data_IF_634035134530
#
_entry.id   IF_634035134530
#
_cell.length_a   1.000
_cell.length_b   1.000
_cell.length_c   1.000
_cell.angle_alpha   90.00
_cell.angle_beta   90.00
_cell.angle_gamma   90.00
#
_symmetry.space_group_name_H-M   'P 1'
#
loop_
_entity.id
_entity.type
_entity.pdbx_description
1 polymer ?
#
# COMPACT_ATOMS: atom_id res chain seq x y z
N UNK A 1 -6.87 10.15 7.96
CA UNK A 1 -6.84 9.70 6.45
C UNK A 1 -6.13 10.69 5.28
N UNK A 2 -5.54 10.40 4.42
CA UNK A 2 -4.30 11.67 3.71
C UNK A 2 -4.55 11.93 2.65
N UNK A 3 -5.01 12.99 2.06
CA UNK A 3 -4.61 12.94 0.62
C UNK A 3 -3.21 12.98 0.02
N UNK A 4 -3.47 12.28 -1.10
CA UNK A 4 -1.79 12.18 -1.69
C UNK A 4 -1.37 13.11 -2.60
N UNK A 5 -2.78 13.53 -3.73
CA UNK A 5 -2.49 14.06 -4.60
C UNK A 5 -1.25 15.42 -4.68
N UNK A 6 -1.55 15.70 -3.28
CA UNK A 6 -0.75 17.28 -3.07
C UNK A 6 0.77 16.22 -2.44
N UNK A 7 1.24 15.38 -2.81
CA UNK A 7 2.17 14.75 -2.53
C UNK A 7 3.67 15.37 -3.24
N UNK A 8 4.59 16.65 -2.92
CA UNK A 8 6.02 16.22 -3.73
C UNK A 8 6.19 15.06 -3.74
N UNK A 9 6.89 14.41 -4.84
CA UNK A 9 7.88 13.80 -5.00
C UNK A 9 9.07 13.71 -4.88
N UNK A 10 9.92 12.29 -4.46
CA UNK A 10 10.99 12.24 -4.11
C UNK A 10 11.67 13.27 -4.89
N UNK A 11 12.75 13.89 -3.99
CA UNK A 11 13.40 15.17 -4.48
C UNK A 11 15.18 14.61 -4.57
N UNK A 12 16.24 15.66 -4.80
CA UNK A 12 17.67 15.04 -5.46
C UNK A 12 18.54 14.66 -3.45
N UNK A 13 17.80 15.04 -2.11
CA UNK A 13 17.85 14.66 -1.23
C UNK A 13 17.76 13.39 -0.50
N UNK A 14 16.37 13.02 -1.06
CA UNK A 14 16.25 11.35 -1.38
C UNK A 14 16.91 10.46 -2.00
N UNK A 15 17.37 10.92 -3.08
CA UNK A 15 18.20 10.16 -3.99
C UNK A 15 19.61 9.94 -3.09
N UNK A 16 20.22 10.98 -2.70
CA UNK A 16 21.54 10.92 -1.81
C UNK A 16 21.11 10.33 -0.63
N UNK A 17 20.54 9.93 0.02
CA UNK A 17 19.49 9.01 0.98
C UNK A 17 20.10 8.04 0.95
N UNK A 18 19.21 7.34 -0.22
CA UNK A 18 19.46 5.59 -1.24
C UNK A 18 20.84 5.44 -1.22
N UNK A 19 21.73 6.11 -1.47
CA UNK A 19 23.25 5.91 -2.36
C UNK A 19 24.04 6.50 -1.26
N UNK A 20 23.67 6.59 -0.50
CA UNK A 20 25.02 6.88 0.81
C UNK A 20 25.05 6.04 2.10
N UNK A 21 26.28 5.39 2.09
CA UNK A 21 26.47 3.96 3.52
C UNK A 21 25.64 4.50 4.81
N UNK A 22 25.00 3.75 5.50
CA UNK A 22 24.00 4.07 6.89
C UNK A 22 25.37 4.76 7.46
N UNK A 23 24.99 6.70 7.75
CA UNK A 23 25.35 7.20 8.90
C UNK A 23 24.86 6.67 10.22
N UNK A 24 25.93 7.05 10.74
CA UNK A 24 25.53 6.74 12.49
C UNK A 24 24.50 7.88 12.85
N UNK A 25 23.48 7.29 13.50
CA UNK A 25 21.89 8.32 13.31
C UNK A 25 22.35 10.21 14.21
N UNK A 26 22.73 10.54 13.31
CA UNK A 26 21.99 12.41 13.48
C UNK A 26 22.07 13.29 11.95
N UNK A 27 21.64 12.71 10.81
CA UNK A 27 21.44 13.74 9.94
C UNK A 27 19.98 13.99 10.20
N UNK A 28 19.58 15.07 10.33
CA UNK A 28 18.35 15.66 10.74
C UNK A 28 17.89 15.31 9.39
N UNK A 29 16.71 15.05 8.93
CA UNK A 29 15.93 14.50 7.78
C UNK A 29 15.51 15.87 7.73
N UNK A 30 16.02 16.13 6.33
CA UNK A 30 15.05 17.30 5.46
C UNK A 30 14.16 17.40 4.40
N UNK A 31 13.38 17.77 3.96
CA UNK A 31 12.68 18.08 2.65
C UNK A 31 12.08 16.72 2.37
N UNK A 32 12.28 15.92 1.33
CA UNK A 32 11.54 14.74 1.30
C UNK A 32 12.07 13.59 1.83
N UNK A 33 12.93 13.65 2.66
CA UNK A 33 13.28 12.20 3.52
C UNK A 33 12.54 12.32 5.20
N UNK A 34 12.67 14.08 5.15
CA UNK A 34 11.70 13.90 6.78
C UNK A 34 9.73 13.58 6.51
N UNK A 35 9.27 14.17 4.99
CA UNK A 35 7.86 13.78 4.63
C UNK A 35 8.04 11.84 4.09
N UNK A 36 8.97 11.29 4.01
CA UNK A 36 9.07 10.11 3.96
C UNK A 36 9.19 8.61 4.86
N UNK A 37 9.73 9.61 6.09
CA UNK A 37 9.62 9.08 7.45
C UNK A 37 8.19 9.26 7.93
N UNK A 38 7.64 10.24 7.82
CA UNK A 38 6.35 10.73 8.29
C UNK A 38 4.76 9.64 7.57
N UNK A 39 5.57 9.82 6.48
CA UNK A 39 4.41 8.12 5.56
C UNK A 39 4.82 6.62 5.78
N UNK A 40 5.85 6.30 6.26
CA UNK A 40 6.36 5.39 6.60
C UNK A 40 5.80 5.17 8.22
N UNK A 41 5.91 6.11 8.97
CA UNK A 41 5.33 5.83 10.34
C UNK A 41 3.96 5.53 10.38
N UNK A 42 3.09 6.58 9.36
CA UNK A 42 1.76 6.17 9.36
C UNK A 42 1.58 4.99 8.72
N UNK A 43 1.88 4.09 7.86
CA UNK A 43 1.97 3.01 7.50
C UNK A 43 2.10 1.63 8.53
N UNK A 44 3.15 2.33 9.56
CA UNK A 44 3.98 1.54 10.46
C UNK A 44 2.70 1.22 12.00
N UNK A 45 2.00 2.15 12.09
CA UNK A 45 1.24 2.42 12.95
C UNK A 45 -0.15 2.15 13.06
N UNK A 46 -0.57 2.08 11.43
CA UNK A 46 -2.15 1.58 11.50
C UNK A 46 -2.45 0.60 11.68
N UNK A 47 -4.06 0.28 11.96
CA UNK A 47 -4.28 -1.09 12.01
C UNK A 47 -4.12 -1.58 10.75
N UNK A 48 -5.09 -1.10 9.74
CA UNK A 48 -5.38 -1.03 8.37
C UNK A 48 -4.71 0.05 7.52
N UNK A 49 -4.15 -0.29 6.13
CA UNK A 49 -4.20 0.48 5.37
C UNK A 49 -5.33 0.49 4.22
N UNK A 50 -5.84 1.46 4.07
CA UNK A 50 -6.94 1.53 3.05
C UNK A 50 -6.59 2.58 2.17
N UNK A 51 -6.49 2.28 0.93
CA UNK A 51 -5.94 2.65 -0.85
C UNK A 51 -7.48 2.60 -1.61
N UNK A 52 -7.69 3.94 -1.53
CA UNK A 52 -8.49 4.42 -2.72
C UNK A 52 -8.16 4.65 -4.14
N UNK A 53 -7.90 4.30 -5.33
CA UNK A 53 -7.06 4.79 -6.21
C UNK A 53 -8.08 4.16 -7.84
N UNK A 54 -7.85 5.06 -8.42
CA UNK A 54 -8.09 4.72 -9.97
C UNK A 54 -6.96 4.10 -10.61
N UNK A 55 -7.08 2.94 -12.15
CA UNK A 55 -6.60 3.06 -12.67
C UNK A 55 -6.25 3.66 -13.90
N UNK A 56 -5.18 4.39 -13.75
CA UNK A 56 -4.72 5.57 -15.03
C UNK A 56 -4.01 4.78 -16.24
N UNK A 57 -4.11 4.79 -17.26
CA UNK A 57 -3.29 4.19 -18.67
C UNK A 57 -2.40 3.02 -18.18
N UNK A 58 -3.25 2.03 -17.52
CA UNK A 58 -2.93 0.57 -17.20
C UNK A 58 -2.48 0.12 -15.88
N UNK A 59 -2.07 1.33 -15.61
CA UNK A 59 -1.19 1.10 -13.26
C UNK A 59 -1.93 2.29 -12.68
N UNK A 60 -1.05 2.16 -11.92
CA UNK A 60 -1.38 2.89 -10.45
C UNK A 60 -0.89 4.71 -10.94
N UNK A 61 -1.69 5.85 -10.47
CA UNK A 61 -1.98 7.45 -10.67
C UNK A 61 -0.10 7.67 -10.36
N UNK A 62 0.40 8.57 -10.75
CA UNK A 62 1.38 9.54 -10.93
C UNK A 62 1.04 9.70 -8.97
N UNK A 63 0.21 10.23 -8.55
CA UNK A 63 0.10 10.37 -7.19
C UNK A 63 0.81 9.00 -6.03
N UNK A 64 0.32 8.15 -6.55
CA UNK A 64 0.07 6.64 -5.69
C UNK A 64 1.58 5.96 -5.82
N UNK A 65 2.24 6.50 -6.90
CA UNK A 65 3.58 6.20 -7.27
C UNK A 65 4.29 6.94 -6.36
N UNK A 66 4.12 8.60 -6.34
CA UNK A 66 4.80 8.97 -5.63
C UNK A 66 4.78 8.98 -3.98
N UNK A 67 3.84 8.52 -4.02
CA UNK A 67 3.56 8.03 -2.32
C UNK A 67 4.44 6.44 -2.18
N UNK A 68 4.17 5.68 -2.71
CA UNK A 68 4.90 4.58 -3.14
C UNK A 68 6.85 4.45 -2.92
N UNK A 69 7.28 5.59 -3.56
CA UNK A 69 8.38 5.84 -3.82
C UNK A 69 9.22 6.95 -2.32
N UNK A 70 7.80 7.34 -1.64
CA UNK A 70 8.24 7.28 -0.29
C UNK A 70 8.27 6.14 0.99
N UNK A 71 7.27 5.65 0.25
CA UNK A 71 7.59 4.20 1.68
C UNK A 71 7.94 3.26 1.34
N UNK A 72 8.71 3.00 0.11
CA UNK A 72 9.41 2.17 0.07
C UNK A 72 10.81 2.11 -0.41
N UNK A 73 11.57 1.89 1.32
CA UNK A 73 12.84 2.68 1.22
C UNK A 73 13.69 1.85 1.96
N UNK A 74 15.11 1.45 1.03
CA UNK A 74 16.14 0.64 1.73
C UNK A 74 16.54 0.93 2.63
N UNK A 75 16.97 -0.11 3.45
CA UNK A 75 17.18 -0.07 5.01
C UNK A 75 15.96 0.47 5.93
N UNK A 76 14.98 0.93 5.58
CA UNK A 76 14.19 1.41 6.33
C UNK A 76 12.76 0.69 6.35
N UNK A 77 12.13 0.46 4.91
CA UNK A 77 11.06 -1.03 5.18
C UNK A 77 11.10 -2.04 4.05
N UNK A 78 12.08 -1.69 3.77
CA UNK A 78 13.02 -3.60 3.41
C UNK A 78 14.46 -3.28 3.51
N UNK A 79 14.75 -4.49 3.44
CA UNK A 79 16.66 -4.41 3.57
C UNK A 79 16.61 -5.68 2.17
N UNK A 80 18.05 -5.52 1.80
CA UNK A 80 18.86 -6.80 0.64
C UNK A 80 19.34 -7.78 1.39
N UNK A 81 19.15 -8.70 0.92
CA UNK A 81 20.17 -10.31 1.07
C UNK A 81 20.13 -10.79 0.16
N UNK A 82 21.27 -11.99 0.20
CA UNK A 82 21.08 -12.95 -0.94
C UNK A 82 20.14 -13.17 -1.71
N UNK A 83 19.37 -13.67 -1.24
CA UNK A 83 17.95 -14.45 -1.44
C UNK A 83 16.71 -13.08 -1.41
N UNK A 84 17.26 -12.20 -1.33
CA UNK A 84 16.54 -10.84 -2.34
C UNK A 84 15.85 -9.86 -1.24
N UNK A 85 14.92 -9.11 -1.80
CA UNK A 85 14.50 -8.24 -1.07
C UNK A 85 13.61 -8.42 0.29
N UNK A 86 13.83 -7.90 1.53
CA UNK A 86 13.33 -8.65 2.59
C UNK A 86 12.40 -7.35 3.37
N UNK A 87 10.81 -7.50 3.34
CA UNK A 87 10.60 -6.83 4.24
C UNK A 87 10.70 -6.35 5.29
N UNK A 88 10.60 -5.09 5.94
CA UNK A 88 11.42 -4.60 7.21
C UNK A 88 9.42 -4.35 8.34
N UNK A 89 8.72 -4.21 7.59
CA UNK A 89 7.40 -3.80 8.09
C UNK A 89 6.44 -4.85 8.35
N UNK A 90 5.90 -4.47 9.74
CA UNK A 90 5.25 -6.09 10.11
C UNK A 90 4.08 -5.69 9.17
N UNK A 91 3.51 -7.05 8.63
CA UNK A 91 2.54 -7.40 7.93
C UNK A 91 0.88 -6.90 8.82
N UNK A 92 0.19 -6.03 7.95
CA UNK A 92 -1.16 -5.62 8.18
C UNK A 92 -2.27 -5.60 7.38
N UNK A 93 -3.66 -5.95 6.89
CA UNK A 93 -5.10 -5.81 5.76
C UNK A 93 -4.18 -4.70 4.88
N UNK A 94 -3.87 -4.38 4.23
CA UNK A 94 -4.48 -3.40 3.15
C UNK A 94 -5.64 -3.96 2.41
N UNK A 95 -6.55 -2.52 2.49
CA UNK A 95 -7.50 -2.73 1.41
C UNK A 95 -7.37 -1.90 0.28
N UNK A 96 -7.77 -2.46 -0.59
CA UNK A 96 -6.96 -1.30 -2.42
C UNK A 96 -8.56 -1.39 -3.02
N UNK A 97 -9.25 -0.60 -2.48
CA UNK A 97 -10.19 0.31 -3.63
C UNK A 97 -9.99 0.54 -5.07
N UNK A 98 -10.31 -0.27 -5.89
CA UNK A 98 -10.12 0.14 -7.47
C UNK A 98 -11.05 0.63 -8.29
N UNK A 99 -10.79 1.79 -9.21
CA UNK A 99 -11.95 2.45 -9.90
C UNK A 99 -10.87 2.25 -11.62
N UNK A 100 -12.37 1.39 -12.30
CA UNK A 100 -11.61 1.57 -13.89
C UNK A 100 -12.47 1.71 -14.64
N UNK A 101 -11.94 2.86 -15.44
CA UNK A 101 -12.92 2.78 -16.77
C UNK A 101 -13.78 2.23 -17.86
N UNK A 102 -12.47 1.06 -17.78
CA UNK A 102 -12.30 -0.04 -18.91
C UNK A 102 -12.70 -1.51 -17.79
N UNK A 103 -13.18 -2.64 -18.26
CA UNK A 103 -12.53 -4.01 -17.56
C UNK A 103 -11.40 -4.20 -18.08
N UNK A 104 -10.80 -4.46 -16.74
CA UNK A 104 -9.41 -4.67 -16.35
C UNK A 104 -9.39 -6.25 -15.91
N UNK A 105 -9.99 -6.80 -14.86
CA UNK A 105 -9.92 -7.62 -14.01
C UNK A 105 -10.78 -9.04 -14.32
N UNK A 106 -10.38 -10.49 -14.29
CA UNK A 106 -11.25 -11.03 -14.22
C UNK A 106 -11.20 -12.13 -15.97
N UNK A 107 -12.52 -13.11 -15.78
CA UNK A 107 -12.50 -13.51 -17.17
C UNK A 107 -13.10 -12.74 -18.10
N UNK A 108 -13.45 -11.45 -18.04
CA UNK A 108 -13.96 -10.97 -18.92
C UNK A 108 -13.05 -9.39 -19.18
N UNK A 109 -11.64 -9.23 -18.78
CA UNK A 109 -10.86 -8.14 -19.17
C UNK A 109 -10.47 -7.89 -20.89
N UNK A 110 -10.64 -6.89 -20.93
CA UNK A 110 -10.22 -6.43 -22.60
C UNK A 110 -8.91 -5.54 -22.87
N UNK A 111 -7.98 -5.44 -21.46
CA UNK A 111 -5.97 -5.39 -21.94
C UNK A 111 -5.71 -6.13 -20.42
N UNK A 112 -4.33 -6.58 -20.61
CA UNK A 112 -3.81 -6.61 -19.59
C UNK A 112 -3.88 -6.00 -18.45
N UNK A 113 -3.99 -6.67 -17.12
CA UNK A 113 -3.81 -6.44 -15.96
C UNK A 113 -1.87 -5.98 -14.98
N UNK A 114 -1.54 -4.57 -15.43
CA UNK A 114 -0.28 -4.56 -15.05
C UNK A 114 -0.36 -3.56 -13.68
N UNK A 115 -1.75 -3.40 -12.83
CA UNK A 115 -2.00 -2.54 -11.66
C UNK A 115 -2.27 -3.45 -10.92
N UNK A 116 -2.86 -4.43 -10.57
CA UNK A 116 -2.40 -5.74 -9.41
C UNK A 116 -1.04 -6.48 -9.50
N UNK A 117 -0.48 -6.76 -10.28
CA UNK A 117 1.22 -7.28 -10.34
C UNK A 117 1.66 -6.59 -9.67
N UNK A 118 1.81 -5.08 -10.19
CA UNK A 118 2.56 -4.12 -9.57
C UNK A 118 2.09 -3.62 -8.13
N UNK A 119 1.32 -3.43 -7.57
CA UNK A 119 0.98 -3.25 -6.20
C UNK A 119 1.03 -4.45 -5.22
N UNK A 120 1.12 -5.64 -6.11
CA UNK A 120 1.52 -6.81 -5.00
C UNK A 120 2.91 -7.18 -4.76
N UNK A 121 3.68 -6.53 -5.44
CA UNK A 121 5.35 -6.99 -5.71
C UNK A 121 5.67 -5.28 -4.99
N UNK A 122 5.00 -4.57 -5.09
CA UNK A 122 5.96 -3.03 -4.31
C UNK A 122 5.62 -3.08 -2.53
N UNK A 123 4.34 -4.06 -2.65
CA UNK A 123 3.91 -3.91 -0.98
C UNK A 123 4.09 -4.95 -0.61
N UNK A 124 4.44 -6.37 -1.14
CA UNK A 124 4.92 -7.63 -0.71
C UNK A 124 6.77 -7.28 -0.47
N UNK A 125 7.27 -6.27 -1.03
CA UNK A 125 8.89 -5.75 -1.14
C UNK A 125 8.95 -5.22 0.51
N UNK A 126 7.63 -4.49 0.72
CA UNK A 126 8.03 -3.74 2.31
C UNK A 126 7.16 -4.63 3.47
N UNK A 127 7.00 -6.04 3.11
CA UNK A 127 6.07 -6.70 4.17
C UNK A 127 4.57 -6.94 4.42
N UNK A 128 3.99 -5.89 3.59
CA UNK A 128 2.54 -6.10 3.66
C UNK A 128 1.93 -6.94 2.29
N UNK A 129 1.39 -8.67 2.78
CA UNK A 129 1.29 -9.18 2.05
C UNK A 129 -0.10 -9.49 2.63
N UNK A 130 -0.95 -9.05 3.16
CA UNK A 130 -2.13 -9.43 3.55
C UNK A 130 -3.24 -8.23 2.34
N UNK A 131 -3.06 -8.48 1.17
CA UNK A 131 -3.68 -7.80 0.43
C UNK A 131 -5.08 -7.92 -0.01
N UNK A 132 -6.22 -7.05 0.28
CA UNK A 132 -7.58 -7.16 -0.25
C UNK A 132 -8.10 -6.38 -1.84
N UNK A 133 -8.12 -6.25 -2.65
CA UNK A 133 -8.26 -5.85 -3.50
C UNK A 133 -9.86 -5.77 -4.15
N UNK A 134 -10.46 -4.64 -4.27
CA UNK A 134 -12.00 -4.00 -4.38
C UNK A 134 -12.32 -3.70 -5.92
N UNK A 135 -12.35 -3.92 -7.00
CA UNK A 135 -12.25 -3.51 -8.05
C UNK A 135 -14.05 -3.02 -8.26
N UNK A 136 -14.19 -2.00 -9.10
CA UNK A 136 -15.24 -1.30 -9.40
C UNK A 136 -14.82 -1.40 -10.79
N UNK A 137 -15.42 -2.06 -12.35
CA UNK A 137 -14.94 -1.60 -13.21
C UNK A 137 -15.87 -1.70 -14.62
N UNK A 138 -15.72 -0.64 -15.45
CA UNK A 138 -16.39 -0.36 -16.61
C UNK A 138 -17.23 1.12 -15.55
N UNK A 139 -16.48 1.77 -15.13
CA UNK A 139 -16.79 2.92 -14.79
C UNK A 139 -17.33 4.07 -15.72
N UNK A 140 -16.77 4.28 -16.84
CA UNK A 140 -17.20 4.66 -18.10
C UNK A 140 -18.31 4.56 -18.83
N UNK A 141 -18.67 3.34 -18.79
CA UNK A 141 -20.17 2.73 -19.95
C UNK A 141 -20.75 1.92 -18.54
N UNK A 142 -21.03 1.90 -17.34
CA UNK A 142 -21.97 1.23 -16.47
C UNK A 142 -22.59 2.21 -15.47
N UNK A 143 -23.94 2.13 -15.48
CA UNK A 143 -24.61 3.12 -14.58
C UNK A 143 -24.04 3.25 -13.20
N UNK A 144 -24.43 4.11 -12.52
CA UNK A 144 -24.60 3.96 -11.06
C UNK A 144 -24.84 3.21 -10.41
N UNK A 145 -25.84 2.53 -10.24
CA UNK A 145 -26.69 1.52 -10.17
C UNK A 145 -26.02 0.17 -10.06
N UNK A 146 -25.53 -0.25 -11.55
CA UNK A 146 -24.73 -1.38 -11.33
C UNK A 146 -23.34 -0.90 -10.74
N UNK A 147 -22.47 -0.07 -11.09
CA UNK A 147 -21.66 0.20 -10.17
C UNK A 147 -21.40 -0.46 -8.36
N UNK A 148 -22.81 0.09 -7.99
CA UNK A 148 -22.92 0.28 -6.61
C UNK A 148 -23.45 -1.21 -5.83
N UNK A 149 -23.85 -2.13 -7.04
CA UNK A 149 -24.56 -3.13 -6.84
C UNK A 149 -23.28 -4.15 -7.24
N UNK A 150 -21.93 -3.98 -7.75
CA UNK A 150 -20.68 -5.13 -7.60
C UNK A 150 -20.09 -4.47 -6.71
N UNK A 151 -20.12 -3.38 -6.18
CA UNK A 151 -19.73 -2.83 -4.71
C UNK A 151 -19.72 -3.51 -3.43
N UNK A 152 -21.05 -3.96 -3.67
CA UNK A 152 -22.01 -4.48 -1.91
C UNK A 152 -21.18 -5.97 -2.80
N UNK A 153 -21.20 -6.46 -4.02
CA UNK A 153 -21.48 -7.97 -4.42
C UNK A 153 -19.70 -8.00 -3.49
N UNK A 154 -18.89 -7.47 -4.34
CA UNK A 154 -17.26 -7.49 -3.71
C UNK A 154 -17.30 -7.43 -2.40
N UNK A 155 -17.89 -6.72 -1.54
CA UNK A 155 -17.87 -6.16 -0.04
C UNK A 155 -18.07 -7.22 1.02
N UNK A 156 -19.62 -7.73 0.37
CA UNK A 156 -19.94 -8.68 0.80
C UNK A 156 -18.98 -10.32 1.02
N UNK A 157 -17.98 -10.31 -0.25
CA UNK A 157 -17.12 -11.60 -0.34
C UNK A 157 -15.91 -11.15 0.61
N UNK A 158 -15.51 -10.09 1.59
CA UNK A 158 -14.08 -9.63 1.65
C UNK A 158 -14.21 -10.90 3.50
N UNK A 159 -13.48 -11.31 2.95
CA UNK A 159 -12.94 -12.16 4.38
C UNK A 159 -11.81 -11.51 5.27
N UNK A 160 -12.87 -10.59 6.40
CA UNK A 160 -11.97 -9.99 7.37
C UNK A 160 -11.24 -10.59 8.62
N UNK A 161 -10.80 -12.09 8.39
CA UNK A 161 -10.90 -12.95 8.93
C UNK A 161 -9.11 -12.76 9.72
N UNK A 162 -8.12 -11.52 9.12
CA UNK A 162 -7.00 -11.37 10.12
C UNK A 162 -7.65 -10.33 11.30
N UNK A 163 -9.00 -9.65 11.04
CA UNK A 163 -9.06 -8.50 12.12
C UNK A 163 -9.02 -9.48 13.30
N UNK A 164 -9.99 -10.14 13.72
CA UNK A 164 -9.95 -11.79 14.45
C UNK A 164 -8.83 -11.77 15.19
N UNK A 165 -7.59 -12.08 14.08
CA UNK A 165 -6.40 -12.38 14.74
C UNK A 165 -5.76 -11.47 15.09
N UNK A 166 -5.57 -10.48 14.70
CA UNK A 166 -5.01 -8.91 15.15
C UNK A 166 -5.37 -8.90 16.37
N UNK A 167 -6.51 -8.72 16.80
CA UNK A 167 -7.13 -8.48 18.24
C UNK A 167 -7.29 -9.50 19.79
N UNK A 168 -6.87 -10.97 18.95
CA UNK A 168 -6.51 -11.81 19.69
C UNK A 168 -4.97 -12.33 19.99
N UNK A 169 -4.34 -11.46 19.32
CA UNK A 169 -2.44 -11.47 19.09
C UNK A 169 -2.50 -10.48 20.32
N UNK A 170 -3.24 -9.03 20.58
CA UNK A 170 -3.04 -7.70 20.94
C UNK A 170 -3.60 -8.35 22.39
N UNK A 171 -4.87 -8.97 22.73
CA UNK A 171 -5.09 -9.51 24.06
C UNK A 171 -4.19 -10.33 24.33
N UNK A 172 -3.40 -10.96 24.57
CA UNK A 172 -2.42 -12.34 25.11
C UNK A 172 -1.67 -11.28 24.97
N UNK A 173 -0.95 -10.41 24.79
CA UNK A 173 0.29 -9.40 25.11
C UNK A 173 -0.27 -8.58 26.65
N UNK A 174 -1.29 -8.21 26.48
CA UNK A 174 -1.70 -7.52 27.82
C UNK A 174 -1.66 -8.59 28.91
N UNK A 175 -1.96 -9.56 28.53
CA UNK A 175 -1.91 -10.53 30.01
C UNK A 175 -0.91 -11.19 30.42
N UNK A 176 -0.01 -11.08 29.42
CA UNK A 176 1.85 -11.39 30.20
C UNK A 176 2.58 -10.50 31.03
N UNK A 177 1.89 -8.93 30.83
CA UNK A 177 2.99 -8.06 31.90
C UNK A 177 2.00 -7.80 32.78
N UNK A 178 0.80 -8.77 33.64
CA UNK A 178 0.47 -8.45 34.64
C UNK A 178 0.89 -9.90 35.81
N UNK A 179 2.01 -10.56 35.42
CA UNK A 179 2.04 -11.97 35.97
C UNK A 179 4.09 -12.28 36.46
#
# INVERSE_FOLDING_TARGET
MRDISTLSPPDADYATLLTSPPKSSESTARGSTALSDILIREVETADILVVGTPVHNFTVPAALKSWLDHVVRVNRTFTVRPSGKVGLVKDRPVLIGVAAGGMIFGDGAQQPDFFTPYLKAVLNCIGLCDLHFVPVQGTAVRCKSEQHAELKQVLSNLKFGFFAKHQAQQANLQVGDNA
#
